data_IF_468001236683
#
_entry.id   IF_468001236683
#
_cell.length_a   1.000
_cell.length_b   1.000
_cell.length_c   1.000
_cell.angle_alpha   90.00
_cell.angle_beta   90.00
_cell.angle_gamma   90.00
#
_symmetry.space_group_name_H-M   'P 1'
#
loop_
_entity.id
_entity.type
_entity.pdbx_description
1 polymer ?
#
# COMPACT_ATOMS: atom_id res chain seq x y z
N UNK A 1 2.81 -24.72 10.69
CA UNK A 1 3.37 -23.44 9.52
C UNK A 1 4.02 -22.67 9.69
N UNK A 2 5.69 -22.32 9.84
CA UNK A 2 6.68 -21.84 9.91
C UNK A 2 6.37 -20.77 9.41
N UNK A 3 7.01 -19.68 10.54
CA UNK A 3 6.90 -17.99 10.79
C UNK A 3 7.19 -17.30 9.37
N UNK A 4 8.28 -17.89 8.70
CA UNK A 4 8.54 -17.44 7.01
C UNK A 4 7.31 -17.71 6.27
N UNK A 5 6.87 -18.20 6.38
CA UNK A 5 5.52 -18.38 4.92
C UNK A 5 4.73 -17.73 5.10
N UNK A 6 4.12 -17.29 6.12
CA UNK A 6 3.48 -16.15 6.84
C UNK A 6 4.06 -15.09 6.58
N UNK A 7 5.13 -14.64 7.20
CA UNK A 7 5.50 -13.28 7.04
C UNK A 7 6.07 -13.19 5.29
N UNK A 8 6.36 -13.99 3.94
CA UNK A 8 5.85 -13.93 2.85
C UNK A 8 5.00 -13.95 2.13
N UNK A 9 3.95 -13.95 2.89
CA UNK A 9 2.92 -14.14 2.30
C UNK A 9 2.04 -12.65 2.66
N UNK A 10 2.43 -12.06 3.76
CA UNK A 10 1.85 -10.32 4.11
C UNK A 10 2.60 -9.72 3.26
N UNK A 11 3.88 -10.06 2.91
CA UNK A 11 5.11 -8.86 2.24
C UNK A 11 4.27 -9.20 0.92
N UNK A 12 4.15 -10.11 0.55
CA UNK A 12 3.32 -10.48 -1.28
C UNK A 12 1.84 -9.64 -1.24
N UNK A 13 1.31 -10.09 0.16
CA UNK A 13 -0.48 -8.82 -0.12
C UNK A 13 0.12 -7.41 0.45
N UNK A 14 1.20 -6.78 0.76
CA UNK A 14 1.40 -5.14 0.85
C UNK A 14 1.90 -4.95 -0.24
N UNK A 15 2.71 -5.98 -0.94
CA UNK A 15 3.37 -5.10 -2.67
C UNK A 15 2.49 -5.31 -3.19
N UNK A 16 1.75 -6.52 -3.34
CA UNK A 16 0.04 -6.46 -4.06
C UNK A 16 -0.61 -5.30 -4.16
N UNK A 17 -1.57 -5.13 -2.75
CA UNK A 17 -2.20 -4.12 -2.62
C UNK A 17 -1.47 -2.61 -3.02
N UNK A 18 -0.13 -2.02 -2.74
CA UNK A 18 0.51 -0.96 -2.92
C UNK A 18 0.61 -0.56 -4.48
N UNK A 19 0.96 -2.04 -5.18
CA UNK A 19 1.33 -2.36 -6.43
C UNK A 19 0.05 -1.97 -7.32
N UNK A 20 -1.26 -2.02 -6.90
CA UNK A 20 -2.74 -2.28 -7.59
C UNK A 20 -3.13 -1.08 -7.30
N UNK A 21 -2.48 -0.12 -5.74
CA UNK A 21 -3.00 1.30 -5.64
C UNK A 21 -2.25 2.31 -6.74
N UNK A 22 -0.76 1.90 -7.05
CA UNK A 22 0.12 2.73 -7.85
C UNK A 22 -0.53 3.05 -9.37
N UNK A 23 -1.02 1.16 -9.71
CA UNK A 23 -1.75 1.18 -11.52
C UNK A 23 -3.08 2.27 -11.16
N UNK A 24 -3.96 2.26 -9.86
CA UNK A 24 -4.81 2.58 -10.32
C UNK A 24 -4.65 3.93 -10.06
N UNK A 25 -3.75 4.66 -9.29
CA UNK A 25 -3.39 5.96 -9.66
C UNK A 25 -2.40 6.68 -10.85
N UNK A 26 -1.98 5.57 -11.11
CA UNK A 26 -1.05 6.19 -12.83
C UNK A 26 -2.59 6.01 -14.12
N UNK A 27 -3.29 5.14 -14.29
CA UNK A 27 -4.22 5.25 -15.07
C UNK A 27 -5.48 6.71 -14.72
N UNK A 28 -5.60 6.78 -13.31
CA UNK A 28 -6.27 8.25 -13.05
C UNK A 28 -5.80 9.00 -13.55
N UNK A 29 -4.43 9.27 -12.90
CA UNK A 29 -3.57 10.57 -13.65
C UNK A 29 -3.60 10.90 -15.22
N UNK A 30 -3.67 9.37 -15.91
CA UNK A 30 -3.90 9.43 -17.49
C UNK A 30 -5.14 9.60 -17.76
N UNK A 31 -6.61 9.72 -17.19
CA UNK A 31 -7.45 9.91 -17.59
C UNK A 31 -7.67 10.92 -17.47
N UNK A 32 -7.45 11.68 -15.68
CA UNK A 32 -8.03 12.79 -15.14
C UNK A 32 -6.93 14.28 -15.73
N UNK A 33 -5.54 13.96 -16.23
CA UNK A 33 -4.80 14.91 -15.72
C UNK A 33 -4.01 15.01 -17.45
N UNK A 34 -4.12 13.99 -17.95
CA UNK A 34 -3.60 14.07 -19.10
C UNK A 34 -4.20 14.99 -19.80
N UNK A 35 -5.43 14.90 -20.49
CA UNK A 35 -6.54 15.71 -21.25
C UNK A 35 -6.03 17.12 -20.93
N UNK A 36 -5.91 17.74 -19.65
CA UNK A 36 -5.67 19.11 -19.35
C UNK A 36 -4.08 19.49 -19.58
N UNK A 37 -3.52 18.32 -19.89
CA UNK A 37 -1.51 18.59 -20.67
C UNK A 37 -1.69 19.69 -21.98
N UNK A 38 -0.25 19.67 -21.65
CA UNK A 38 0.28 20.48 -23.04
C UNK A 38 1.09 19.25 -23.73
N UNK A 39 0.78 17.77 -23.40
CA UNK A 39 2.03 17.37 -23.63
C UNK A 39 1.55 16.49 -24.70
N UNK A 40 2.33 16.14 -25.90
CA UNK A 40 1.77 15.84 -26.63
C UNK A 40 2.04 14.40 -27.16
N UNK A 41 2.52 13.39 -25.98
CA UNK A 41 1.81 12.20 -25.94
C UNK A 41 2.23 11.48 -24.74
N UNK A 42 0.87 10.70 -24.38
CA UNK A 42 0.86 10.16 -23.11
C UNK A 42 2.32 9.84 -22.17
N UNK A 43 3.29 8.98 -23.07
CA UNK A 43 4.28 8.36 -22.81
C UNK A 43 5.34 9.67 -21.96
N UNK A 44 5.40 11.03 -22.81
CA UNK A 44 5.88 11.78 -22.25
C UNK A 44 5.46 12.84 -21.15
N UNK A 45 3.81 12.98 -20.88
CA UNK A 45 3.13 12.86 -19.42
C UNK A 45 3.70 12.08 -18.32
N UNK A 46 3.79 10.63 -18.64
CA UNK A 46 3.87 9.67 -17.65
C UNK A 46 5.46 9.83 -17.25
N UNK A 47 6.26 10.17 -18.21
CA UNK A 47 8.08 10.39 -17.83
C UNK A 47 7.99 11.72 -16.99
N UNK A 48 7.44 12.53 -17.25
CA UNK A 48 7.42 13.90 -16.35
C UNK A 48 6.99 13.85 -15.19
N UNK A 49 5.36 12.75 -14.74
CA UNK A 49 5.45 12.57 -13.57
C UNK A 49 6.03 11.15 -12.70
N UNK A 50 6.90 10.72 -13.80
CA UNK A 50 7.57 9.32 -12.99
C UNK A 50 7.93 9.61 -11.31
N UNK A 51 8.29 11.09 -10.85
CA UNK A 51 9.11 10.99 -9.63
C UNK A 51 7.68 11.32 -8.52
N UNK A 52 6.49 11.43 -9.23
CA UNK A 52 5.43 11.68 -8.41
C UNK A 52 4.55 10.33 -7.95
N UNK A 53 4.82 9.59 -9.41
CA UNK A 53 4.05 8.54 -9.28
C UNK A 53 4.91 7.27 -8.25
N UNK A 54 6.09 7.80 -8.08
CA UNK A 54 7.58 7.09 -7.51
C UNK A 54 7.20 7.52 -5.63
N UNK A 55 7.03 8.58 -5.79
CA UNK A 55 6.92 9.13 -4.42
C UNK A 55 5.57 8.45 -3.87
N UNK A 56 4.36 8.82 -4.79
CA UNK A 56 2.93 8.21 -4.05
C UNK A 56 2.89 6.84 -4.09
N UNK A 57 3.46 6.18 -4.51
CA UNK A 57 4.09 4.25 -4.85
C UNK A 57 4.43 4.17 -3.23
N UNK A 58 5.40 4.58 -3.06
CA UNK A 58 6.43 4.52 -1.65
C UNK A 58 5.68 4.91 -0.63
N UNK A 59 5.30 6.86 -0.74
CA UNK A 59 4.09 6.56 0.33
C UNK A 59 3.10 5.57 0.63
N UNK A 60 2.67 5.43 -0.36
CA UNK A 60 1.30 4.17 0.08
C UNK A 60 1.80 3.21 0.29
N UNK A 61 3.20 2.43 0.13
CA UNK A 61 3.48 1.06 1.23
C UNK A 61 3.67 1.86 2.16
N UNK A 62 4.54 2.94 2.94
CA UNK A 62 4.02 3.10 3.89
C UNK A 62 2.74 3.31 4.85
N UNK A 63 2.26 4.04 4.43
CA UNK A 63 0.76 3.95 4.56
C UNK A 63 -0.12 2.42 5.12
N UNK A 64 0.32 1.25 4.21
CA UNK A 64 -0.42 0.56 4.00
C UNK A 64 0.58 -0.49 5.63
N UNK A 65 2.01 -0.22 5.37
CA UNK A 65 2.98 -0.76 6.34
C UNK A 65 2.08 -0.07 7.76
N UNK A 66 2.14 1.03 8.26
CA UNK A 66 2.02 1.57 9.35
C UNK A 66 0.37 1.14 9.50
N UNK A 67 -0.60 1.17 9.09
CA UNK A 67 -2.28 0.52 8.98
C UNK A 67 -1.75 -0.77 9.78
N UNK A 68 -0.83 -1.44 8.88
CA UNK A 68 -0.80 -3.14 9.31
C UNK A 68 -0.50 -3.23 10.90
N UNK A 69 0.64 -2.11 11.01
CA UNK A 69 1.64 -2.16 12.56
C UNK A 69 0.06 -1.70 13.28
N UNK A 70 -0.57 -0.77 12.98
CA UNK A 70 -1.65 -1.08 13.99
C UNK A 70 -2.90 -1.41 14.39
N UNK A 71 -2.77 -2.60 12.99
CA UNK A 71 -3.89 -3.38 13.50
C UNK A 71 -3.16 -4.41 14.20
N UNK A 72 -2.16 -4.69 13.67
CA UNK A 72 -1.54 -5.90 14.30
C UNK A 72 -1.23 -5.59 16.18
N UNK A 73 -1.34 -4.66 16.90
CA UNK A 73 -1.02 -3.71 18.01
C UNK A 73 -2.25 -3.89 18.38
N UNK A 74 -3.35 -3.74 18.14
CA UNK A 74 -5.05 -4.15 18.15
C UNK A 74 -4.74 -5.87 18.78
N UNK A 75 -4.70 -6.48 17.61
CA UNK A 75 -4.77 -7.66 18.35
C UNK A 75 -3.82 -8.38 18.96
N UNK A 76 -2.81 -7.96 18.82
CA UNK A 76 -2.43 -8.30 20.32
C UNK A 76 -2.91 -8.02 21.53
N UNK A 77 -3.04 -6.68 21.70
CA UNK A 77 -4.10 -6.32 22.80
C UNK A 77 -5.39 -6.86 23.25
N UNK A 78 -5.71 -7.33 22.13
CA UNK A 78 -6.74 -8.51 22.27
C UNK A 78 -6.92 -9.68 22.83
N UNK A 79 -5.55 -10.05 22.41
CA UNK A 79 -5.76 -11.42 22.56
C UNK A 79 -4.89 -11.23 24.27
N UNK A 80 -4.09 -10.47 24.33
CA UNK A 80 -3.51 -9.87 25.93
C UNK A 80 -5.26 -10.07 26.36
N UNK A 81 -6.22 -9.25 26.49
CA UNK A 81 -7.08 -9.04 27.29
C UNK A 81 -7.91 -10.14 27.20
N UNK A 82 -8.03 -11.15 26.35
CA UNK A 82 -8.77 -12.71 26.74
C UNK A 82 -8.00 -13.46 27.14
N UNK A 83 -6.67 -14.04 27.37
CA UNK A 83 -5.75 -14.34 28.33
C UNK A 83 -6.06 -14.20 29.64
N UNK A 84 -6.28 -12.93 30.00
CA UNK A 84 -6.40 -12.26 31.19
C UNK A 84 -7.67 -12.92 31.80
N UNK A 85 -8.44 -12.26 30.64
CA UNK A 85 -10.49 -13.00 31.13
C UNK A 85 -10.64 -14.82 31.59
N UNK A 86 -9.46 -15.36 31.01
CA UNK A 86 -9.72 -17.14 31.70
C UNK A 86 -9.02 -17.58 32.28
N UNK A 87 -8.27 -16.26 33.25
CA UNK A 87 -7.80 -16.95 34.39
C UNK A 87 -8.46 -16.64 35.98
N UNK A 88 -9.70 -16.08 35.75
CA UNK A 88 -10.87 -16.35 36.69
C UNK A 88 -11.56 -17.09 36.55
#
# INVERSE_FOLDING_TARGET
MNGKEFEKGRLNWLLSSAGTASIFYMIFSVVFLYPSSDHENIATFTSDNIIQYSIYSVSMCFAFWGYWLYNESLYQKEIKSRKVGDKF
#
